data_IF_764259070214
#
_entry.id   IF_764259070214
#
_cell.length_a   1.000
_cell.length_b   1.000
_cell.length_c   1.000
_cell.angle_alpha   90.00
_cell.angle_beta   90.00
_cell.angle_gamma   90.00
#
_symmetry.space_group_name_H-M   'P 1'
#
loop_
_entity.id
_entity.type
_entity.pdbx_description
1 polymer ?
#
# COMPACT_ATOMS: atom_id res chain seq x y z
N UNK A 1 28.91 3.28 -19.23
CA UNK A 1 28.08 2.58 -19.70
C UNK A 1 26.53 2.58 -18.19
N UNK A 2 25.02 3.40 -18.51
CA UNK A 2 24.14 3.19 -17.60
C UNK A 2 23.08 2.08 -18.40
N UNK A 3 22.95 1.63 -17.05
CA UNK A 3 21.55 1.02 -17.43
C UNK A 3 20.27 1.60 -16.65
N UNK A 4 19.02 1.70 -17.49
CA UNK A 4 17.81 2.40 -16.62
C UNK A 4 16.85 1.65 -17.22
N UNK A 5 15.72 0.74 -16.34
CA UNK A 5 14.58 0.07 -16.56
C UNK A 5 13.22 0.43 -15.77
N UNK A 6 11.81 0.86 -15.91
CA UNK A 6 10.97 0.99 -15.20
C UNK A 6 9.39 0.00 -15.59
N UNK A 7 9.24 -0.13 -14.35
CA UNK A 7 8.04 -0.93 -14.98
C UNK A 7 6.57 -0.40 -13.46
N UNK A 8 5.34 -0.72 -14.04
CA UNK A 8 4.22 -0.29 -13.24
C UNK A 8 3.17 -1.73 -12.94
N UNK A 9 2.76 -2.15 -12.11
CA UNK A 9 2.09 -2.98 -11.88
C UNK A 9 0.66 -2.34 -10.84
N UNK A 10 -0.39 -3.26 -10.82
CA UNK A 10 -1.50 -3.14 -10.25
C UNK A 10 -0.97 -3.85 -9.11
N UNK A 11 -1.77 -4.01 -7.93
CA UNK A 11 -1.88 -4.52 -6.39
C UNK A 11 -3.20 -4.38 -6.00
N UNK A 12 -4.09 -5.39 -5.79
CA UNK A 12 -4.85 -5.33 -5.29
C UNK A 12 -4.93 -5.07 -3.31
N UNK A 13 -5.52 -4.36 -2.86
CA UNK A 13 -5.37 -4.11 -1.65
C UNK A 13 -6.72 -4.59 -0.68
N UNK A 14 -7.37 -5.64 -1.22
CA UNK A 14 -8.91 -5.80 -0.80
C UNK A 14 -10.14 -4.94 -1.00
N UNK A 15 -11.07 -5.45 -0.79
CA UNK A 15 -12.23 -4.13 -0.99
C UNK A 15 -12.25 -3.64 -2.20
N UNK A 16 -11.84 -3.78 -3.09
CA UNK A 16 -11.91 -3.31 -4.68
C UNK A 16 -11.10 -1.95 -5.01
N UNK A 17 -9.92 -1.95 -4.08
CA UNK A 17 -9.23 -0.89 -3.86
C UNK A 17 -7.58 -1.42 -4.83
N UNK A 18 -7.24 -0.80 -5.85
CA UNK A 18 -6.37 -0.72 -6.17
C UNK A 18 -5.26 -0.07 -6.02
N UNK A 19 -4.05 -0.42 -5.87
CA UNK A 19 -3.05 0.74 -6.27
C UNK A 19 -2.23 0.10 -7.09
N UNK A 20 -1.08 1.21 -7.94
CA UNK A 20 -0.47 1.15 -8.89
C UNK A 20 0.86 1.33 -8.53
N UNK A 21 1.76 0.07 -8.33
CA UNK A 21 2.94 0.03 -7.64
C UNK A 21 4.16 0.34 -9.07
N UNK A 22 5.08 1.24 -9.00
CA UNK A 22 6.18 1.49 -10.20
C UNK A 22 7.31 1.09 -9.42
N UNK A 23 7.98 0.26 -10.19
CA UNK A 23 9.11 -0.41 -9.77
C UNK A 23 10.59 0.54 -10.87
N UNK A 24 11.46 1.14 -10.46
CA UNK A 24 12.88 1.56 -11.00
C UNK A 24 13.82 0.97 -11.06
N UNK A 25 14.62 0.44 -11.84
CA UNK A 25 16.23 0.14 -11.73
C UNK A 25 17.20 0.78 -12.79
N UNK A 26 18.08 1.46 -11.58
CA UNK A 26 19.28 2.06 -12.05
C UNK A 26 20.57 1.23 -12.05
N UNK A 27 21.19 0.92 -13.17
CA UNK A 27 22.18 0.11 -13.30
C UNK A 27 23.60 1.20 -13.67
N UNK A 28 24.92 0.75 -13.26
CA UNK A 28 25.85 1.48 -13.76
C UNK A 28 27.11 0.47 -13.81
N UNK A 29 28.05 1.12 -14.43
CA UNK A 29 29.48 -0.13 -14.74
C UNK A 29 30.17 0.33 -13.29
N UNK A 30 30.13 -0.65 -12.71
CA UNK A 30 31.38 -0.58 -11.47
C UNK A 30 31.95 -2.14 -11.30
N UNK A 31 33.05 -2.18 -10.91
CA UNK A 31 33.98 -3.21 -10.81
C UNK A 31 33.21 -4.47 -9.69
N UNK A 32 32.27 -4.03 -8.58
CA UNK A 32 31.81 -5.45 -7.56
C UNK A 32 30.00 -4.99 -7.97
N UNK A 33 29.90 -6.16 -7.55
CA UNK A 33 28.25 -6.04 -7.41
C UNK A 33 27.92 -5.59 -6.37
N UNK A 34 27.39 -3.94 -6.16
CA UNK A 34 26.43 -3.39 -5.11
C UNK A 34 25.18 -3.13 -5.36
N UNK A 35 24.21 -3.76 -4.89
CA UNK A 35 23.07 -4.03 -4.93
C UNK A 35 22.10 -3.17 -3.35
N UNK A 36 21.20 -1.97 -3.96
CA UNK A 36 21.03 -0.91 -3.16
C UNK A 36 18.95 -0.90 -3.43
N UNK A 37 18.40 -1.33 -2.40
CA UNK A 37 17.09 -1.17 -2.44
C UNK A 37 16.67 0.20 -1.22
N UNK A 38 15.40 0.51 -2.07
CA UNK A 38 15.14 1.80 -1.39
C UNK A 38 13.49 1.43 -1.70
N UNK A 39 12.89 0.50 -0.98
CA UNK A 39 11.64 -0.29 -1.06
C UNK A 39 10.65 0.49 0.05
N UNK A 40 9.48 0.37 0.08
CA UNK A 40 8.68 1.11 1.02
C UNK A 40 8.33 -0.43 2.09
N UNK A 41 7.65 -0.26 3.52
CA UNK A 41 7.62 -0.88 4.10
C UNK A 41 7.04 -2.05 3.63
N UNK A 42 5.78 -2.19 3.06
CA UNK A 42 5.06 -3.41 2.61
C UNK A 42 5.86 -3.88 1.37
N UNK A 43 6.59 -3.68 0.72
CA UNK A 43 7.19 -4.00 -0.42
C UNK A 43 8.46 -4.68 0.03
N UNK A 44 9.06 -4.30 1.15
CA UNK A 44 10.43 -4.58 1.89
C UNK A 44 10.69 -6.44 1.42
N UNK A 45 9.49 -7.33 1.79
CA UNK A 45 9.52 -8.64 2.05
C UNK A 45 10.10 -9.51 0.46
N UNK A 46 10.00 -8.33 -0.66
CA UNK A 46 10.54 -8.38 -2.14
C UNK A 46 11.87 -8.26 -2.37
N UNK A 47 12.60 -7.76 -1.09
CA UNK A 47 14.17 -7.62 -1.50
C UNK A 47 15.09 -8.85 -1.75
N UNK A 48 14.76 -10.03 -0.62
CA UNK A 48 15.54 -11.37 -0.95
C UNK A 48 15.59 -12.22 -1.96
N UNK A 49 14.76 -11.85 -2.72
CA UNK A 49 14.03 -12.20 -3.71
C UNK A 49 14.41 -11.65 -5.15
N UNK A 50 14.30 -10.22 -5.09
CA UNK A 50 15.05 -9.35 -6.25
C UNK A 50 16.48 -9.26 -6.27
N UNK A 51 17.26 -9.86 -4.61
CA UNK A 51 18.90 -9.61 -4.38
C UNK A 51 19.07 -11.23 -5.35
N UNK A 52 18.52 -12.35 -5.17
CA UNK A 52 18.70 -14.40 -5.37
C UNK A 52 18.74 -13.52 -7.60
N UNK A 53 17.66 -12.60 -7.68
CA UNK A 53 17.33 -12.67 -9.56
C UNK A 53 18.55 -12.10 -9.89
N UNK A 54 19.09 -10.68 -9.03
CA UNK A 54 19.73 -9.77 -9.96
C UNK A 54 21.30 -11.06 -10.49
N UNK A 55 21.86 -11.67 -8.32
CA UNK A 55 22.91 -12.31 -8.51
C UNK A 55 23.20 -13.48 -9.38
N UNK A 56 21.96 -13.81 -9.94
CA UNK A 56 21.72 -14.77 -10.69
C UNK A 56 22.39 -14.41 -12.30
N UNK A 57 22.09 -12.77 -12.52
CA UNK A 57 22.08 -12.14 -13.95
C UNK A 57 23.22 -11.46 -13.81
N UNK A 58 23.95 -10.77 -12.98
CA UNK A 58 25.02 -9.95 -12.96
C UNK A 58 26.26 -10.41 -11.98
N UNK A 59 27.33 -10.70 -12.21
CA UNK A 59 28.53 -10.77 -11.73
C UNK A 59 28.86 -9.20 -10.96
N UNK A 60 29.06 -8.18 -11.98
CA UNK A 60 29.73 -7.06 -11.31
C UNK A 60 28.48 -5.61 -11.76
N UNK A 61 28.82 -4.89 -11.39
CA UNK A 61 27.84 -3.48 -11.47
C UNK A 61 27.21 -3.33 -9.73
N UNK A 62 26.71 -1.52 -10.10
CA UNK A 62 26.16 -1.18 -8.94
C UNK A 62 24.48 -0.94 -9.69
N UNK A 63 23.55 -1.58 -8.87
CA UNK A 63 22.00 -1.57 -9.44
C UNK A 63 21.48 -0.94 -8.19
N UNK A 64 20.49 -0.40 -8.61
CA UNK A 64 20.08 0.23 -7.98
C UNK A 64 18.11 0.37 -8.04
N UNK A 65 16.99 -0.16 -6.72
CA UNK A 65 16.02 -0.45 -7.25
C UNK A 65 15.22 0.49 -5.97
N UNK A 66 14.22 1.14 -6.71
CA UNK A 66 13.65 1.76 -5.94
C UNK A 66 12.21 1.60 -6.26
N UNK A 67 11.07 1.27 -5.62
CA UNK A 67 9.51 1.15 -5.45
C UNK A 67 8.63 2.67 -5.24
N UNK A 68 7.92 2.44 -5.60
CA UNK A 68 6.76 3.50 -4.75
C UNK A 68 5.44 2.72 -5.02
N UNK A 69 4.26 3.47 -4.63
CA UNK A 69 3.05 2.64 -4.86
C UNK A 69 1.66 3.94 -4.41
N UNK A 70 1.15 4.13 -5.04
CA UNK A 70 -0.21 4.75 -4.80
C UNK A 70 -1.42 4.38 -5.13
N UNK A 71 -2.59 4.82 -3.96
CA UNK A 71 -3.56 4.41 -4.36
C UNK A 71 -4.42 5.17 -5.09
N UNK A 72 -4.85 4.50 -5.92
CA UNK A 72 -6.28 4.97 -7.03
C UNK A 72 -7.42 5.72 -6.31
N UNK A 73 -7.33 6.48 -5.76
CA UNK A 73 -8.54 7.59 -4.68
C UNK A 73 -8.71 8.65 -6.13
N UNK A 74 -9.00 7.91 -7.07
CA UNK A 74 -9.99 8.86 -7.61
C UNK A 74 -9.37 10.77 -7.81
N UNK A 75 -8.35 10.47 -8.79
CA UNK A 75 -7.69 11.99 -9.25
C UNK A 75 -8.40 11.90 -10.64
N UNK A 76 -9.33 12.94 -10.98
CA UNK A 76 -10.09 13.58 -12.46
C UNK A 76 -9.71 12.70 -13.38
N UNK A 77 -10.60 11.64 -13.58
CA UNK A 77 -11.16 10.73 -15.27
C UNK A 77 -11.92 9.48 -15.10
N UNK A 78 -13.13 9.99 -15.09
CA UNK A 78 -13.71 8.93 -15.50
C UNK A 78 -14.22 7.05 -15.13
N UNK A 79 -13.32 7.25 -14.52
CA UNK A 79 -13.10 5.79 -13.69
C UNK A 79 -14.27 5.58 -12.85
N UNK A 80 -15.34 4.96 -12.43
CA UNK A 80 -16.22 4.48 -11.68
C UNK A 80 -15.76 4.68 -10.15
N UNK A 81 -15.94 5.48 -9.28
CA UNK A 81 -15.52 5.77 -7.85
C UNK A 81 -16.24 4.28 -7.16
N UNK A 82 -15.07 3.28 -7.46
CA UNK A 82 -15.81 2.27 -6.74
C UNK A 82 -16.11 2.39 -5.10
N UNK A 83 -16.82 2.50 -4.45
CA UNK A 83 -17.61 2.72 -2.90
C UNK A 83 -17.06 1.94 -2.51
N UNK A 84 -16.18 1.11 -2.28
CA UNK A 84 -15.03 0.59 -1.55
C UNK A 84 -13.66 1.28 -1.78
N UNK A 85 -13.57 2.10 -2.44
CA UNK A 85 -12.21 2.81 -2.15
C UNK A 85 -12.17 3.78 -0.94
N UNK A 86 -13.06 3.66 -0.12
CA UNK A 86 -13.55 4.29 1.45
C UNK A 86 -12.88 3.91 2.49
N UNK A 87 -12.12 1.97 2.14
CA UNK A 87 -11.89 1.49 3.25
C UNK A 87 -13.23 0.96 4.03
N UNK A 88 -12.89 0.11 4.71
CA UNK A 88 -13.87 -0.84 5.52
C UNK A 88 -14.26 -0.44 6.69
N UNK A 89 -15.51 -0.66 6.92
CA UNK A 89 -15.97 -0.14 8.45
C UNK A 89 -15.59 -1.86 9.15
N UNK A 90 -15.08 -1.64 9.99
CA UNK A 90 -15.38 -2.11 11.40
C UNK A 90 -16.37 -2.16 11.93
N UNK A 91 -16.70 -2.94 11.99
CA UNK A 91 -18.47 -3.22 12.72
C UNK A 91 -18.16 -3.71 13.95
N UNK A 92 -17.14 -4.18 14.73
CA UNK A 92 -16.83 -4.11 16.08
C UNK A 92 -16.76 -3.28 16.79
N UNK A 93 -15.74 -2.28 16.15
CA UNK A 93 -15.22 -1.07 16.64
C UNK A 93 -16.92 0.12 17.17
N UNK A 94 -17.30 0.05 15.93
CA UNK A 94 -18.99 0.55 15.46
C UNK A 94 -19.94 0.24 16.54
N UNK A 95 -19.91 -0.47 16.76
CA UNK A 95 -20.94 -1.64 17.75
C UNK A 95 -20.03 -0.78 19.05
N UNK A 96 -18.78 -0.92 19.65
CA UNK A 96 -18.15 -0.44 21.03
C UNK A 96 -18.67 1.41 20.71
N UNK A 97 -18.47 1.87 19.51
CA UNK A 97 -19.14 3.39 19.44
C UNK A 97 -20.59 3.74 19.99
N UNK A 98 -21.37 3.05 19.64
CA UNK A 98 -22.51 3.02 19.60
C UNK A 98 -23.19 2.82 20.70
N UNK A 99 -22.61 1.30 21.86
CA UNK A 99 -22.45 0.87 23.12
C UNK A 99 -22.01 2.41 23.89
N UNK A 100 -21.01 3.08 23.23
CA UNK A 100 -20.63 4.32 24.13
C UNK A 100 -21.17 5.83 24.24
N UNK A 101 -22.03 5.54 23.20
CA UNK A 101 -23.11 6.49 22.73
C UNK A 101 -23.97 6.64 24.24
N UNK A 102 -24.42 5.39 24.36
CA UNK A 102 -25.50 4.89 25.26
C UNK A 102 -25.07 5.74 26.24
N UNK A 103 -24.33 4.80 27.10
CA UNK A 103 -23.61 4.87 28.19
C UNK A 103 -23.21 6.77 28.47
N UNK A 104 -22.61 7.34 27.87
CA UNK A 104 -22.87 8.80 27.46
C UNK A 104 -23.96 9.32 28.04
N UNK A 105 -25.19 9.14 27.36
CA UNK A 105 -26.38 9.84 27.09
C UNK A 105 -26.75 9.60 28.62
N UNK A 106 -26.62 8.44 29.59
CA UNK A 106 -27.32 7.77 30.50
C UNK A 106 -26.46 9.19 31.56
N UNK A 107 -25.28 9.01 31.57
CA UNK A 107 -24.45 9.98 31.99
C UNK A 107 -24.70 11.69 31.99
N UNK A 108 -25.18 12.20 31.02
CA UNK A 108 -25.62 13.37 30.32
C UNK A 108 -26.53 13.59 29.31
N UNK A 109 -27.65 13.63 29.89
CA UNK A 109 -28.82 13.48 29.44
C UNK A 109 -28.97 14.98 28.01
N UNK A 110 -28.43 15.77 28.28
CA UNK A 110 -28.04 17.04 27.00
C UNK A 110 -26.71 16.51 26.37
N UNK A 111 -26.18 15.53 25.92
CA UNK A 111 -24.99 15.22 25.20
C UNK A 111 -25.62 14.58 23.45
N UNK A 112 -25.54 15.48 22.80
CA UNK A 112 -25.43 15.25 21.39
C UNK A 112 -25.37 13.57 21.03
N UNK A 113 -26.02 13.50 19.97
CA UNK A 113 -25.54 12.29 19.28
C UNK A 113 -24.40 12.41 18.15
N UNK A 114 -23.55 11.42 18.00
CA UNK A 114 -22.77 11.24 17.22
C UNK A 114 -23.18 11.28 16.05
N UNK A 115 -22.61 12.11 14.98
CA UNK A 115 -22.56 12.70 13.77
C UNK A 115 -21.74 11.69 12.89
N UNK A 116 -22.59 11.56 11.58
CA UNK A 116 -21.71 10.28 11.09
C UNK A 116 -20.33 10.87 10.74
N UNK A 117 -19.88 12.21 10.18
CA UNK A 117 -18.65 12.68 9.88
C UNK A 117 -17.76 12.38 11.06
N UNK A 118 -18.28 12.21 12.26
CA UNK A 118 -17.56 12.17 13.59
C UNK A 118 -17.31 10.63 13.76
N UNK A 119 -18.51 9.58 13.72
CA UNK A 119 -18.32 8.66 13.50
C UNK A 119 -17.29 7.28 12.16
N UNK A 120 -17.24 8.08 11.20
CA UNK A 120 -16.47 8.42 10.12
C UNK A 120 -14.75 8.45 10.31
N UNK A 121 -14.39 9.59 11.14
CA UNK A 121 -13.33 9.92 11.20
C UNK A 121 -12.77 9.30 12.52
N UNK A 122 -13.73 8.29 13.45
CA UNK A 122 -13.32 7.76 14.65
C UNK A 122 -12.04 7.00 14.61
N UNK A 123 -11.21 6.56 15.10
CA UNK A 123 -9.60 5.81 15.10
C UNK A 123 -10.43 4.38 14.73
N UNK A 124 -10.05 3.96 14.01
CA UNK A 124 -10.25 2.80 13.34
C UNK A 124 -11.53 1.90 12.94
N UNK A 125 -12.63 3.17 12.93
CA UNK A 125 -13.77 2.61 12.65
C UNK A 125 -13.89 2.89 10.85
N UNK A 126 -13.19 2.89 10.45
CA UNK A 126 -12.63 3.10 8.73
C UNK A 126 -11.56 2.62 8.42
N UNK A 127 -11.12 1.13 8.30
CA UNK A 127 -9.67 0.50 8.37
C UNK A 127 -9.10 0.89 7.02
N UNK A 128 -8.21 1.48 6.76
CA UNK A 128 -7.50 1.24 5.23
C UNK A 128 -7.46 0.47 4.57
N UNK A 129 -7.38 -0.28 3.68
CA UNK A 129 -7.36 -0.95 3.28
C UNK A 129 -5.63 -1.38 3.39
N UNK A 130 -4.98 -2.27 4.09
CA UNK A 130 -3.38 -2.75 3.61
C UNK A 130 -4.17 -3.83 3.01
N UNK A 131 -3.63 -3.66 2.08
CA UNK A 131 -3.17 -4.55 0.91
C UNK A 131 -2.11 -5.89 1.61
N UNK A 132 -2.85 -7.42 1.29
CA UNK A 132 -2.40 -8.79 1.40
C UNK A 132 -0.38 -8.56 1.70
N UNK A 133 0.21 -8.85 2.49
CA UNK A 133 1.80 -9.01 2.12
C UNK A 133 1.90 -9.28 1.00
N UNK A 134 1.58 -10.61 1.03
CA UNK A 134 1.54 -11.39 -0.44
C UNK A 134 1.66 -10.74 -1.46
N UNK A 135 0.51 -9.68 -1.95
CA UNK A 135 0.15 -9.30 -3.22
C UNK A 135 0.98 -8.27 -3.50
N UNK A 136 2.12 -7.66 -2.25
CA UNK A 136 2.96 -6.56 -2.28
C UNK A 136 4.39 -7.25 -2.67
N UNK A 137 4.47 -8.62 -2.40
CA UNK A 137 5.52 -9.11 -2.81
C UNK A 137 5.56 -9.61 -4.05
N UNK A 138 3.89 -10.38 -4.64
CA UNK A 138 4.17 -10.57 -5.69
C UNK A 138 4.57 -9.19 -6.93
N UNK A 139 3.50 -8.39 -6.74
CA UNK A 139 3.34 -7.25 -7.36
C UNK A 139 4.51 -6.71 -8.05
N UNK A 140 5.77 -6.38 -6.43
CA UNK A 140 6.91 -5.89 -6.71
C UNK A 140 7.47 -6.76 -7.14
N UNK A 141 8.29 -8.40 -7.15
CA UNK A 141 9.25 -8.96 -8.11
C UNK A 141 8.57 -9.46 -9.65
N UNK A 142 7.16 -9.52 -9.77
CA UNK A 142 6.62 -9.11 -11.10
C UNK A 142 7.11 -8.15 -11.96
N UNK A 143 7.00 -7.04 -11.47
CA UNK A 143 7.00 -5.48 -11.74
C UNK A 143 8.79 -5.26 -12.24
N UNK A 144 9.50 -5.55 -10.85
CA UNK A 144 11.44 -5.87 -11.47
C UNK A 144 11.75 -7.01 -12.40
N UNK A 145 10.44 -7.48 -12.78
CA UNK A 145 11.31 -9.06 -13.85
C UNK A 145 10.49 -8.39 -15.53
N UNK A 146 9.34 -7.56 -15.11
CA UNK A 146 9.36 -7.04 -16.49
C UNK A 146 10.23 -6.07 -17.47
#
# INVERSE_FOLDING_TARGET
MTGYGSASRQVSLGGGVVADLQVECRAVNSRFLDLGFRLPDECRGAEPALREIVAQKLSRGKVEFRAAWRVNSGSSGVAKANPHALGTLNRERLDALYTLQEKAQEAFPQAEVLRMADILRWPGVVSEPKGEEDGWIAGTIEAAQA
#
